data_IF_723627694886
#
_entry.id   IF_723627694886
#
_cell.length_a   1.000
_cell.length_b   1.000
_cell.length_c   1.000
_cell.angle_alpha   90.00
_cell.angle_beta   90.00
_cell.angle_gamma   90.00
#
_symmetry.space_group_name_H-M   'P 1'
#
loop_
_entity.id
_entity.type
_entity.pdbx_description
1 polymer ?
#
# COMPACT_ATOMS: atom_id res chain seq x y z
N UNK A 1 -35.51 -33.99 -15.35
CA UNK A 1 -34.79 -33.58 -14.12
C UNK A 1 -33.44 -33.44 -13.65
N UNK A 2 -32.46 -33.93 -14.40
CA UNK A 2 -31.10 -34.05 -14.30
C UNK A 2 -30.75 -32.46 -14.31
N UNK A 3 -31.06 -31.68 -15.01
CA UNK A 3 -30.77 -29.80 -15.63
C UNK A 3 -30.98 -29.25 -14.62
N UNK A 4 -32.13 -30.09 -13.78
CA UNK A 4 -32.91 -28.83 -12.62
C UNK A 4 -31.97 -29.19 -11.30
N UNK A 5 -31.92 -30.41 -11.42
CA UNK A 5 -31.13 -30.87 -9.83
C UNK A 5 -29.65 -29.77 -10.12
N UNK A 6 -29.01 -30.14 -11.30
CA UNK A 6 -28.24 -29.23 -11.86
C UNK A 6 -27.68 -27.55 -11.12
N UNK A 7 -28.76 -27.04 -11.93
CA UNK A 7 -28.97 -26.01 -11.45
C UNK A 7 -29.31 -25.57 -10.11
N UNK A 8 -29.82 -26.23 -9.35
CA UNK A 8 -30.20 -26.07 -8.01
C UNK A 8 -28.82 -26.23 -6.93
N UNK A 9 -27.97 -26.98 -7.37
CA UNK A 9 -26.84 -27.55 -6.59
C UNK A 9 -26.09 -26.15 -6.88
N UNK A 10 -25.77 -25.85 -8.19
CA UNK A 10 -25.08 -24.10 -8.43
C UNK A 10 -25.48 -23.11 -8.09
N UNK A 11 -26.70 -22.98 -7.76
CA UNK A 11 -27.45 -21.83 -6.96
C UNK A 11 -26.95 -22.06 -5.42
N UNK A 12 -27.10 -23.32 -4.65
CA UNK A 12 -26.54 -23.31 -3.79
C UNK A 12 -25.13 -23.24 -3.11
N UNK A 13 -24.78 -23.71 -3.97
CA UNK A 13 -22.96 -22.93 -3.82
C UNK A 13 -22.48 -21.94 -4.22
N UNK A 14 -23.41 -21.25 -5.02
CA UNK A 14 -23.13 -19.77 -5.14
C UNK A 14 -23.40 -18.99 -3.53
N UNK A 15 -24.59 -19.33 -3.13
CA UNK A 15 -25.05 -18.88 -1.91
C UNK A 15 -23.97 -19.02 -0.43
N UNK A 16 -23.59 -20.08 -0.24
CA UNK A 16 -22.26 -20.65 0.30
C UNK A 16 -21.26 -19.66 0.29
N UNK A 17 -20.68 -19.33 -1.35
CA UNK A 17 -19.84 -18.66 -1.44
C UNK A 17 -19.80 -17.21 -1.14
N UNK A 18 -21.42 -16.78 -1.52
CA UNK A 18 -21.44 -15.15 -0.76
C UNK A 18 -21.48 -15.25 0.74
N UNK A 19 -21.73 -16.23 1.30
CA UNK A 19 -21.70 -16.28 2.92
C UNK A 19 -20.43 -16.38 3.35
N UNK A 20 -19.58 -17.25 2.68
CA UNK A 20 -18.13 -17.44 3.23
C UNK A 20 -17.38 -15.87 3.29
N UNK A 21 -17.97 -15.27 1.65
CA UNK A 21 -17.27 -13.63 1.45
C UNK A 21 -17.78 -12.76 2.54
N UNK A 22 -19.25 -12.85 3.25
CA UNK A 22 -19.60 -11.91 3.95
C UNK A 22 -18.98 -12.18 5.03
N UNK A 23 -18.47 -13.38 5.55
CA UNK A 23 -17.86 -14.04 6.93
C UNK A 23 -16.53 -13.61 7.26
N UNK A 24 -15.93 -13.32 5.82
CA UNK A 24 -14.65 -13.09 5.78
C UNK A 24 -14.44 -11.38 5.90
N UNK A 25 -15.22 -11.14 5.20
CA UNK A 25 -15.32 -9.02 5.41
C UNK A 25 -15.51 -8.52 6.90
N UNK A 26 -16.52 -9.37 7.29
CA UNK A 26 -16.96 -9.04 8.95
C UNK A 26 -15.46 -9.24 9.56
N UNK A 27 -15.07 -10.42 9.62
CA UNK A 27 -13.54 -10.90 10.17
C UNK A 27 -12.54 -9.62 10.30
N UNK A 28 -12.20 -9.10 8.68
CA UNK A 28 -11.39 -8.12 8.85
C UNK A 28 -11.38 -7.10 8.94
N UNK A 29 -13.04 -6.77 9.25
CA UNK A 29 -13.70 -5.51 10.26
C UNK A 29 -13.57 -5.11 11.34
N UNK A 30 -13.93 -6.67 12.53
CA UNK A 30 -13.13 -6.88 13.26
C UNK A 30 -11.85 -6.39 13.63
N UNK A 31 -10.90 -7.17 12.92
CA UNK A 31 -9.14 -7.36 13.01
C UNK A 31 -9.20 -5.16 13.09
N UNK A 32 -9.43 -4.69 11.72
CA UNK A 32 -9.31 -2.84 11.45
C UNK A 32 -9.65 -2.68 12.47
N UNK A 33 -10.66 -2.78 13.49
CA UNK A 33 -10.99 -2.19 14.98
C UNK A 33 -10.20 -2.56 15.96
N UNK A 34 -9.74 -3.69 15.84
CA UNK A 34 -8.58 -3.93 16.64
C UNK A 34 -7.27 -2.96 16.86
N UNK A 35 -7.13 -3.31 15.77
CA UNK A 35 -5.68 -2.35 15.02
C UNK A 35 -6.03 -1.51 15.74
N UNK A 36 -7.28 -0.12 15.02
CA UNK A 36 -7.48 0.97 15.31
C UNK A 36 -7.27 0.97 16.93
N UNK A 37 -8.04 0.64 17.80
CA UNK A 37 -7.87 0.83 18.90
C UNK A 37 -6.80 0.88 19.88
N UNK A 38 -5.74 -0.44 19.08
CA UNK A 38 -4.18 -0.48 19.52
C UNK A 38 -2.93 1.09 19.47
N UNK A 39 -3.62 1.58 17.57
CA UNK A 39 -2.91 2.42 17.48
C UNK A 39 -3.32 3.97 18.05
N UNK A 40 -4.82 4.32 18.56
CA UNK A 40 -5.44 5.25 19.56
C UNK A 40 -5.55 5.20 20.46
N UNK A 41 -4.90 4.02 21.47
CA UNK A 41 -4.42 4.28 22.83
C UNK A 41 -3.63 4.53 23.12
N UNK A 42 -3.28 5.93 24.01
CA UNK A 42 -2.28 6.74 24.56
C UNK A 42 -1.94 5.74 25.94
N UNK A 43 -0.68 5.52 25.62
CA UNK A 43 -0.13 5.13 27.15
C UNK A 43 -0.91 3.63 28.09
N UNK A 44 -0.49 2.72 28.68
CA UNK A 44 -1.10 2.32 29.82
C UNK A 44 -0.99 0.56 29.63
N UNK A 45 0.47 -0.05 30.35
CA UNK A 45 0.67 -1.37 30.05
C UNK A 45 0.11 -3.07 29.98
N UNK A 46 0.31 -3.15 28.93
CA UNK A 46 0.29 -4.59 29.01
C UNK A 46 1.60 -5.13 28.37
N UNK A 47 2.49 -5.93 28.92
CA UNK A 47 3.67 -6.87 28.68
C UNK A 47 3.59 -7.56 27.33
N UNK A 48 3.96 -7.27 26.43
CA UNK A 48 4.40 -8.74 25.43
C UNK A 48 5.00 -7.66 24.14
N UNK A 49 6.27 -8.37 23.36
CA UNK A 49 7.27 -8.63 23.14
C UNK A 49 7.89 -7.34 22.42
N UNK A 50 9.14 -6.76 23.25
CA UNK A 50 9.55 -6.00 22.44
C UNK A 50 9.89 -6.10 20.71
N UNK A 51 9.00 -5.82 19.93
CA UNK A 51 9.72 -5.40 18.81
C UNK A 51 8.20 -4.72 18.25
N UNK A 52 9.25 -3.55 18.24
CA UNK A 52 8.52 -2.23 17.06
C UNK A 52 7.17 -1.89 16.85
N UNK A 53 6.13 -1.88 17.42
CA UNK A 53 4.91 -1.56 17.18
C UNK A 53 4.58 -0.10 17.00
N UNK A 54 5.08 0.47 17.26
CA UNK A 54 5.20 2.32 17.08
C UNK A 54 5.63 2.82 16.17
N UNK A 55 6.58 1.98 14.77
CA UNK A 55 7.39 2.69 13.73
C UNK A 55 6.06 2.98 12.89
N UNK A 56 5.06 2.09 12.69
CA UNK A 56 4.65 2.03 11.20
C UNK A 56 3.34 3.26 11.06
N UNK A 57 3.25 4.43 11.53
CA UNK A 57 1.85 5.45 11.27
C UNK A 57 2.32 6.90 10.77
N UNK A 58 3.71 7.31 11.23
CA UNK A 58 4.31 8.64 10.78
C UNK A 58 5.98 8.86 10.54
N UNK A 59 6.50 7.94 10.54
CA UNK A 59 7.91 8.50 9.89
C UNK A 59 8.24 6.87 9.06
N UNK A 60 8.05 7.33 7.75
CA UNK A 60 8.78 5.82 6.94
C UNK A 60 9.91 5.52 7.30
N UNK A 61 11.10 6.39 7.37
CA UNK A 61 12.66 6.42 7.92
C UNK A 61 12.92 6.26 9.49
N UNK A 62 13.90 6.21 10.17
CA UNK A 62 14.06 6.77 11.12
C UNK A 62 14.85 8.01 11.18
N UNK A 63 14.95 8.24 12.69
CA UNK A 63 15.31 9.60 13.00
C UNK A 63 16.70 9.97 12.64
N UNK A 64 17.91 9.16 12.23
CA UNK A 64 19.08 8.79 11.55
C UNK A 64 19.18 9.56 10.23
N UNK A 65 17.55 9.26 9.34
CA UNK A 65 17.79 9.54 8.25
C UNK A 65 17.48 11.31 8.43
N UNK A 66 16.82 11.96 9.05
CA UNK A 66 16.63 13.35 9.34
C UNK A 66 17.50 14.00 9.75
N UNK A 67 18.58 13.39 10.26
CA UNK A 67 19.78 14.13 10.59
C UNK A 67 20.62 14.28 9.41
N UNK A 68 20.17 13.31 8.58
CA UNK A 68 21.57 13.43 6.95
C UNK A 68 21.14 14.81 6.67
N UNK A 69 22.49 15.37 6.69
CA UNK A 69 22.33 17.06 6.14
C UNK A 69 22.82 16.63 4.34
N UNK A 70 21.77 16.96 3.28
CA UNK A 70 21.81 16.87 2.20
C UNK A 70 22.85 17.45 1.58
N UNK A 71 23.98 16.81 0.73
CA UNK A 71 25.34 17.30 0.29
C UNK A 71 25.12 18.79 -0.50
N UNK A 72 26.17 19.42 -0.32
CA UNK A 72 25.64 20.51 -1.29
C UNK A 72 25.65 20.27 -2.77
N UNK A 73 26.63 19.66 -3.11
CA UNK A 73 26.16 19.09 -4.56
C UNK A 73 25.01 18.02 -5.23
N UNK A 74 24.11 17.75 -4.53
CA UNK A 74 23.15 16.75 -4.25
C UNK A 74 21.79 18.15 -5.79
N UNK A 75 21.37 17.71 -6.80
CA UNK A 75 20.24 18.14 -7.34
C UNK A 75 19.77 17.22 -7.25
N UNK A 76 18.45 17.86 -7.01
CA UNK A 76 16.85 17.41 -7.27
C UNK A 76 16.70 17.38 -8.36
N UNK A 77 16.20 15.96 -9.24
CA UNK A 77 15.71 16.39 -10.55
C UNK A 77 14.10 16.94 -10.72
N UNK A 78 13.97 17.64 -11.38
CA UNK A 78 12.80 18.41 -11.12
C UNK A 78 12.44 17.81 -12.90
N UNK A 79 11.00 16.91 -12.55
CA UNK A 79 10.77 15.92 -13.96
C UNK A 79 9.28 16.77 -13.88
N UNK A 80 8.80 17.22 -15.18
CA UNK A 80 7.63 17.67 -15.66
C UNK A 80 7.10 16.11 -15.88
N UNK A 81 5.23 16.57 -15.33
CA UNK A 81 4.92 14.90 -15.19
C UNK A 81 3.96 15.16 -16.36
N UNK A 82 4.12 13.59 -16.73
CA UNK A 82 3.12 13.79 -18.25
C UNK A 82 1.68 13.98 -17.97
N UNK A 83 1.54 15.02 -19.00
CA UNK A 83 0.02 15.47 -18.92
C UNK A 83 -1.08 15.32 -20.46
N UNK A 84 -0.23 14.06 -20.57
CA UNK A 84 -1.35 13.62 -21.44
C UNK A 84 -1.70 14.15 -23.12
N UNK A 85 -1.55 15.49 -23.05
CA UNK A 85 -1.48 16.33 -24.47
C UNK A 85 -0.07 16.00 -25.68
N UNK A 86 0.98 15.53 -24.58
CA UNK A 86 2.38 15.31 -25.09
C UNK A 86 2.33 13.98 -26.13
N UNK A 87 3.14 13.52 -26.81
CA UNK A 87 3.30 12.39 -27.17
C UNK A 87 4.30 11.53 -26.32
N UNK A 88 3.56 10.30 -25.98
CA UNK A 88 4.16 9.58 -25.00
C UNK A 88 5.66 8.77 -25.63
N UNK A 89 6.40 8.90 -26.26
CA UNK A 89 7.53 8.68 -27.13
C UNK A 89 8.21 9.49 -26.50
N UNK A 90 7.93 11.23 -27.63
CA UNK A 90 8.64 12.37 -26.38
C UNK A 90 8.93 12.35 -25.28
N UNK A 91 7.75 12.36 -24.35
CA UNK A 91 7.96 12.45 -23.18
C UNK A 91 8.89 11.56 -22.50
N UNK A 92 8.74 9.93 -22.91
CA UNK A 92 9.81 9.33 -22.25
C UNK A 92 11.53 9.74 -22.90
N UNK A 93 11.12 9.94 -24.09
CA UNK A 93 12.70 10.45 -24.42
C UNK A 93 13.39 11.39 -23.43
N UNK A 94 12.19 12.79 -23.41
CA UNK A 94 12.87 13.70 -22.12
C UNK A 94 13.52 12.74 -21.01
N UNK A 95 12.29 11.94 -20.45
CA UNK A 95 12.28 11.63 -19.27
C UNK A 95 13.75 10.80 -19.19
N UNK A 96 14.19 10.23 -19.95
CA UNK A 96 15.45 9.11 -20.06
C UNK A 96 16.55 10.15 -20.24
N UNK A 97 16.34 10.94 -21.01
CA UNK A 97 17.42 12.23 -20.86
C UNK A 97 17.35 12.53 -19.65
N UNK A 98 16.84 13.37 -19.22
CA UNK A 98 17.10 13.92 -17.63
C UNK A 98 17.67 13.07 -16.87
N UNK A 99 17.03 11.91 -16.42
CA UNK A 99 17.65 10.79 -15.90
C UNK A 99 19.00 10.40 -16.08
N UNK A 100 19.57 10.28 -17.30
CA UNK A 100 20.85 9.58 -17.95
C UNK A 100 22.17 10.97 -17.35
N UNK A 101 21.42 12.61 -17.01
CA UNK A 101 22.39 13.92 -17.24
C UNK A 101 22.42 13.48 -15.57
N UNK A 102 21.34 13.46 -14.97
CA UNK A 102 21.56 13.63 -13.31
C UNK A 102 22.36 12.09 -12.67
N UNK A 103 22.92 11.29 -13.67
CA UNK A 103 23.45 9.97 -12.83
C UNK A 103 22.57 8.99 -12.34
N UNK A 104 21.35 9.08 -12.65
CA UNK A 104 20.59 8.24 -12.00
C UNK A 104 20.22 6.92 -12.83
N UNK A 105 21.01 6.95 -13.72
CA UNK A 105 21.81 5.26 -14.09
C UNK A 105 22.33 3.88 -13.40
N UNK A 106 21.97 3.89 -12.84
CA UNK A 106 22.55 2.67 -11.93
C UNK A 106 21.57 1.34 -11.28
#
# INVERSE_FOLDING_TARGET
>A
MEVEERHKTTEERHMEALEAVEEQEEELHRQLVAVKAIVEKPGGEATLPTASSQAFCAQPFNEEIDEIVIPPNFREVVIEPFDQTQDPHTHLQAFQTQMYISGGNN
#
